data_IF_837966357109
#
_entry.id   IF_837966357109
#
_cell.length_a   1.000
_cell.length_b   1.000
_cell.length_c   1.000
_cell.angle_alpha   90.00
_cell.angle_beta   90.00
_cell.angle_gamma   90.00
#
_symmetry.space_group_name_H-M   'P 1'
#
loop_
_entity.id
_entity.type
_entity.pdbx_description
1 polymer ?
#
# COMPACT_ATOMS: atom_id res chain seq x y z
N UNK A 1 14.80 -16.01 10.49
CA UNK A 1 13.03 -16.11 9.36
C UNK A 1 13.18 -14.90 8.84
N UNK A 2 12.47 -15.16 7.39
CA UNK A 2 11.86 -14.23 6.53
C UNK A 2 10.72 -13.65 7.14
N UNK A 3 10.48 -12.59 7.25
CA UNK A 3 9.37 -11.68 7.41
C UNK A 3 8.25 -11.90 6.23
N UNK A 4 6.93 -12.62 6.83
CA UNK A 4 6.41 -12.55 5.49
C UNK A 4 4.73 -12.37 6.10
N UNK A 5 4.00 -11.93 5.07
CA UNK A 5 2.49 -11.85 5.37
C UNK A 5 1.68 -12.98 4.84
N UNK A 6 0.21 -13.07 5.71
CA UNK A 6 -1.03 -13.71 4.82
C UNK A 6 -1.67 -12.93 3.73
N UNK A 7 -1.70 -14.23 3.01
CA UNK A 7 -2.73 -13.79 1.83
C UNK A 7 -3.89 -14.46 2.43
N UNK A 8 -5.20 -14.19 2.88
CA UNK A 8 -6.08 -15.34 3.34
C UNK A 8 -6.91 -15.42 2.28
N UNK A 9 -7.72 -16.29 1.88
CA UNK A 9 -8.52 -17.03 0.69
C UNK A 9 -9.96 -16.63 0.81
N UNK A 10 -10.30 -16.13 2.14
CA UNK A 10 -11.38 -15.49 2.39
C UNK A 10 -12.26 -14.34 2.51
N UNK A 11 -10.78 -13.19 2.56
CA UNK A 11 -10.92 -11.77 2.64
C UNK A 11 -11.84 -11.13 1.93
N UNK A 12 -12.85 -11.08 1.97
CA UNK A 12 -13.99 -9.71 1.02
C UNK A 12 -13.80 -8.35 1.59
N UNK A 13 -14.45 -7.28 0.98
CA UNK A 13 -14.67 -6.08 1.36
C UNK A 13 -15.96 -5.87 1.54
N UNK A 14 -16.09 -5.36 2.75
CA UNK A 14 -17.72 -4.69 3.41
C UNK A 14 -18.09 -3.12 3.31
N UNK A 15 -19.50 -2.65 3.24
CA UNK A 15 -19.31 -1.77 4.31
C UNK A 15 -20.21 -2.19 5.46
N UNK A 16 -19.88 -0.70 6.21
CA UNK A 16 -20.46 -0.55 7.48
C UNK A 16 -20.63 0.69 8.30
N UNK A 17 -21.68 0.59 8.70
CA UNK A 17 -22.34 2.12 9.69
C UNK A 17 -20.61 2.25 10.79
N UNK A 18 -20.69 3.46 10.93
CA UNK A 18 -19.89 3.97 12.01
C UNK A 18 -20.02 2.97 13.47
N UNK A 19 -21.18 1.95 13.66
CA UNK A 19 -21.25 1.20 14.69
C UNK A 19 -21.03 -0.15 14.57
N UNK A 20 -20.27 -0.43 13.24
CA UNK A 20 -19.54 -1.44 13.23
C UNK A 20 -20.87 -2.40 12.31
N UNK A 21 -21.80 -2.31 12.29
CA UNK A 21 -22.67 -3.24 11.49
C UNK A 21 -22.87 -2.92 9.92
N UNK A 22 -22.39 -4.26 9.74
CA UNK A 22 -22.47 -4.37 8.08
C UNK A 22 -23.38 -4.36 7.60
N UNK A 23 -23.75 -3.59 6.49
CA UNK A 23 -25.00 -3.18 5.70
C UNK A 23 -24.41 -3.84 3.88
N UNK A 24 -23.52 -3.94 3.37
CA UNK A 24 -23.30 -4.92 2.50
C UNK A 24 -21.69 -5.52 2.40
N UNK A 25 -21.96 -6.52 1.75
CA UNK A 25 -21.11 -7.61 1.20
C UNK A 25 -20.58 -6.92 -0.21
N UNK A 26 -19.56 -6.09 -0.65
CA UNK A 26 -19.35 -5.50 -2.02
C UNK A 26 -18.33 -6.78 -2.82
N UNK A 27 -17.63 -7.63 -2.20
CA UNK A 27 -17.03 -8.39 -3.20
C UNK A 27 -17.39 -10.19 -3.01
N UNK A 28 -17.14 -10.85 -3.85
CA UNK A 28 -17.58 -12.30 -3.81
C UNK A 28 -17.03 -13.79 -4.18
N UNK A 29 -15.73 -12.93 -4.96
CA UNK A 29 -14.41 -13.61 -5.40
C UNK A 29 -13.79 -14.80 -4.15
N UNK A 30 -13.39 -15.80 -5.09
CA UNK A 30 -12.60 -16.70 -4.41
C UNK A 30 -11.08 -16.29 -3.92
N UNK A 31 -10.90 -16.16 -2.84
CA UNK A 31 -8.98 -15.11 -2.65
C UNK A 31 -9.41 -14.33 -1.88
N UNK A 32 -7.90 -13.22 -2.03
CA UNK A 32 -8.19 -11.58 -1.37
C UNK A 32 -8.45 -11.03 -2.19
N UNK A 33 -9.35 -10.30 -1.35
CA UNK A 33 -10.00 -8.78 -1.57
C UNK A 33 -9.79 -7.99 -0.35
N UNK A 34 -9.02 -7.25 -0.21
CA UNK A 34 -8.27 -6.58 0.77
C UNK A 34 -7.88 -4.98 0.45
N UNK A 35 -7.22 -4.47 1.19
CA UNK A 35 -6.49 -2.98 1.51
C UNK A 35 -6.91 -1.90 0.41
N UNK A 36 -8.98 -2.12 0.84
CA UNK A 36 -9.33 -1.26 0.11
C UNK A 36 -9.46 0.20 0.52
N UNK A 37 -9.69 1.10 -0.68
CA UNK A 37 -9.45 2.69 0.03
C UNK A 37 -10.44 3.51 -1.13
N UNK A 38 -11.18 4.82 -0.21
CA UNK A 38 -12.21 5.10 -1.53
C UNK A 38 -12.00 6.76 -1.78
N UNK A 39 -12.09 6.71 -3.02
CA UNK A 39 -11.71 7.88 -3.80
C UNK A 39 -12.23 9.14 -3.33
N UNK A 40 -11.59 10.41 -3.29
CA UNK A 40 -11.64 11.83 -2.52
C UNK A 40 -13.89 12.07 -2.91
N UNK A 41 -13.92 11.85 -4.47
CA UNK A 41 -15.38 11.89 -4.46
C UNK A 41 -16.37 10.83 -3.84
N UNK A 42 -16.24 9.77 -3.45
CA UNK A 42 -16.85 8.77 -2.44
C UNK A 42 -17.62 7.94 -3.44
N UNK A 43 -17.21 7.98 -4.48
CA UNK A 43 -17.36 7.07 -6.06
C UNK A 43 -17.21 5.94 -6.28
N UNK A 44 -15.51 5.53 -6.34
CA UNK A 44 -15.11 4.33 -6.23
C UNK A 44 -14.24 4.35 -5.25
N UNK A 45 -13.58 2.45 -5.53
CA UNK A 45 -12.60 2.24 -4.63
C UNK A 45 -12.15 1.59 -4.66
N UNK A 46 -10.62 1.61 -4.56
CA UNK A 46 -9.34 0.84 -4.65
C UNK A 46 -8.86 -0.48 -3.99
N UNK A 47 -8.40 -1.37 -4.59
CA UNK A 47 -8.46 -2.46 -3.45
C UNK A 47 -7.47 -3.37 -4.26
N UNK A 48 -6.56 -4.21 -3.64
CA UNK A 48 -6.03 -5.39 -3.93
C UNK A 48 -6.70 -6.71 -3.91
N UNK A 49 -6.59 -7.34 -5.07
CA UNK A 49 -6.99 -8.38 -5.29
C UNK A 49 -6.46 -9.74 -5.73
N UNK A 50 -6.59 -10.66 -5.55
CA UNK A 50 -6.29 -11.92 -6.12
C UNK A 50 -6.69 -12.49 -7.08
N UNK A 51 -7.90 -12.05 -7.81
CA UNK A 51 -9.07 -12.50 -8.76
C UNK A 51 -8.19 -12.92 -9.98
N UNK A 52 -6.70 -12.06 -10.46
CA UNK A 52 -6.42 -12.24 -11.90
C UNK A 52 -5.23 -13.30 -11.44
N UNK A 53 -5.20 -14.03 -10.52
CA UNK A 53 -3.58 -14.72 -10.26
C UNK A 53 -2.85 -14.56 -9.85
N UNK A 54 -2.64 -13.00 -9.45
CA UNK A 54 -1.86 -12.54 -9.03
C UNK A 54 -2.15 -11.17 -8.00
N UNK A 55 -1.48 -10.40 -7.02
CA UNK A 55 -2.18 -9.44 -6.00
C UNK A 55 -1.90 -8.15 -6.90
N UNK A 56 -2.89 -7.90 -7.75
CA UNK A 56 -3.02 -6.63 -8.15
C UNK A 56 -4.30 -6.14 -7.93
N UNK A 57 -4.15 -5.07 -8.28
CA UNK A 57 -4.80 -3.71 -7.97
C UNK A 57 -6.19 -3.07 -9.13
N UNK A 58 -7.11 -3.32 -8.13
CA UNK A 58 -8.60 -3.32 -8.71
C UNK A 58 -9.43 -2.01 -8.66
N UNK A 59 -9.73 -1.84 -8.88
CA UNK A 59 -11.22 -0.44 -8.62
C UNK A 59 -12.27 -1.13 -9.10
N UNK A 60 -13.30 -0.24 -8.33
CA UNK A 60 -15.26 -0.52 -8.58
C UNK A 60 -15.77 0.43 -8.20
N UNK A 61 -17.03 0.46 -8.58
CA UNK A 61 -17.92 1.26 -7.94
C UNK A 61 -17.96 1.42 -6.31
N UNK A 62 -18.78 2.31 -5.86
CA UNK A 62 -18.89 2.37 -4.23
C UNK A 62 -19.88 0.89 -3.60
N UNK A 63 -20.39 1.05 -4.97
CA UNK A 63 -21.49 -0.45 -4.77
C UNK A 63 -21.24 -1.70 -4.90
N UNK A 64 -20.05 -1.49 -5.41
CA UNK A 64 -18.93 -2.98 -5.78
C UNK A 64 -19.49 -3.41 -6.95
N UNK A 65 -19.95 -2.38 -7.98
CA UNK A 65 -20.02 -3.30 -9.57
C UNK A 65 -19.08 -2.45 -10.49
N UNK A 66 -18.81 -2.92 -11.37
CA UNK A 66 -17.90 -2.71 -12.30
C UNK A 66 -16.46 -3.19 -11.37
N UNK A 67 -15.79 -4.08 -11.52
CA UNK A 67 -14.89 -4.38 -11.14
C UNK A 67 -13.97 -4.03 -11.88
N UNK A 68 -12.59 -3.22 -11.97
CA UNK A 68 -11.73 -3.11 -13.23
C UNK A 68 -10.50 -3.35 -13.07
N UNK A 69 -9.50 -4.02 -13.28
CA UNK A 69 -8.27 -4.43 -13.27
C UNK A 69 -6.97 -3.24 -13.52
N UNK A 70 -6.36 -2.90 -12.90
CA UNK A 70 -5.68 -1.49 -12.83
C UNK A 70 -4.46 -1.87 -13.16
N UNK A 71 -3.85 -2.95 -12.56
CA UNK A 71 -2.36 -3.42 -12.36
C UNK A 71 -2.52 -4.82 -13.45
N UNK A 72 -0.80 -4.69 -13.97
CA UNK A 72 -0.90 -6.10 -14.45
C UNK A 72 0.48 -6.15 -14.53
N UNK A 73 1.22 -7.62 -13.67
CA UNK A 73 2.64 -7.59 -13.94
C UNK A 73 2.59 -8.70 -12.83
N UNK A 74 4.14 -9.57 -12.50
CA UNK A 74 4.34 -10.41 -11.67
C UNK A 74 5.03 -9.13 -10.78
N UNK A 75 4.08 -9.70 -9.05
CA UNK A 75 4.51 -9.09 -8.05
C UNK A 75 3.22 -8.85 -7.73
N UNK A 76 3.48 -8.28 -5.70
CA UNK A 76 2.71 -7.72 -5.15
C UNK A 76 2.29 -6.06 -5.35
N UNK A 77 1.33 -5.70 -6.19
CA UNK A 77 0.94 -4.24 -5.78
C UNK A 77 -0.23 -4.18 -4.87
N UNK A 78 -0.37 -3.04 -3.60
CA UNK A 78 -0.96 -3.04 -2.76
C UNK A 78 -1.12 -1.59 -2.08
N UNK A 79 -2.17 -1.42 -1.38
CA UNK A 79 -2.15 -0.27 -0.10
C UNK A 79 -1.89 0.96 -0.75
N UNK A 80 -3.05 1.11 -1.84
CA UNK A 80 -3.15 1.94 -2.72
C UNK A 80 -4.29 3.39 -2.03
N UNK A 81 -3.83 4.53 -2.25
CA UNK A 81 -4.54 5.63 -2.08
C UNK A 81 -4.68 6.38 -3.62
N UNK A 82 -6.03 7.24 -3.44
CA UNK A 82 -6.04 7.71 -5.05
C UNK A 82 -5.51 9.51 -4.25
N UNK A 83 -5.23 10.26 -5.60
CA UNK A 83 -4.56 11.36 -5.53
C UNK A 83 -6.20 12.21 -4.77
N UNK A 84 -5.35 13.69 -4.14
CA UNK A 84 -7.03 14.56 -3.83
C UNK A 84 -7.73 14.68 -5.07
N UNK A 85 -7.59 14.97 -6.16
CA UNK A 85 -8.19 15.25 -7.01
C UNK A 85 -8.45 13.94 -8.03
N UNK A 86 -8.72 12.66 -7.41
CA UNK A 86 -8.81 11.35 -7.57
C UNK A 86 -8.83 10.83 -8.89
N UNK A 87 -7.72 11.49 -9.82
CA UNK A 87 -7.11 11.41 -11.00
C UNK A 87 -5.99 10.10 -11.09
N UNK A 88 -5.86 10.30 -9.59
CA UNK A 88 -4.04 9.28 -9.57
C UNK A 88 -4.38 8.08 -9.05
N UNK A 89 -3.06 6.96 -8.87
CA UNK A 89 -3.47 6.05 -7.60
C UNK A 89 -1.61 5.83 -7.13
N UNK A 90 -1.73 5.76 -5.70
CA UNK A 90 -0.51 5.73 -5.33
C UNK A 90 -0.25 4.97 -4.88
N UNK A 91 0.81 3.41 -4.73
CA UNK A 91 0.47 2.29 -4.19
C UNK A 91 2.19 2.19 -3.91
N UNK A 92 2.26 0.61 -3.38
CA UNK A 92 3.53 -0.10 -3.11
C UNK A 92 3.91 -1.35 -3.88
N UNK A 93 4.63 -1.59 -4.18
CA UNK A 93 4.67 -2.80 -5.80
C UNK A 93 6.22 -3.46 -5.00
N UNK A 94 5.86 -4.72 -5.35
CA UNK A 94 7.25 -5.88 -5.21
C UNK A 94 7.60 -5.79 -7.07
N UNK A 95 8.27 -6.04 -7.26
CA UNK A 95 8.81 -6.61 -8.63
C UNK A 95 10.17 -7.42 -8.91
N UNK A 96 9.42 -8.60 -8.78
CA UNK A 96 10.72 -9.69 -8.76
C UNK A 96 11.14 -9.80 -10.08
N UNK A 97 13.02 -9.64 -10.42
CA UNK A 97 13.11 -9.54 -11.62
C UNK A 97 14.33 -10.92 -12.01
N UNK A 98 14.71 -11.62 -11.01
CA UNK A 98 15.18 -12.92 -11.18
C UNK A 98 14.42 -13.56 -11.32
N UNK A 99 14.99 -14.91 -11.93
CA UNK A 99 14.69 -15.98 -12.21
C UNK A 99 14.38 -16.78 -10.74
N UNK A 100 15.72 -16.48 -9.51
CA UNK A 100 15.26 -16.86 -8.24
C UNK A 100 13.84 -16.13 -7.76
N UNK A 101 14.32 -14.93 -7.70
CA UNK A 101 13.32 -13.99 -7.18
C UNK A 101 11.69 -14.61 -7.21
N UNK A 102 11.73 -14.76 -8.53
CA UNK A 102 10.29 -14.83 -9.53
C UNK A 102 10.09 -16.34 -8.66
N UNK A 103 10.69 -17.19 -8.52
CA UNK A 103 10.83 -18.65 -7.73
C UNK A 103 9.94 -18.27 -6.72
N UNK A 104 10.88 -17.92 -5.85
CA UNK A 104 10.76 -17.77 -4.28
C UNK A 104 9.50 -16.45 -4.37
N UNK A 105 9.09 -15.82 -5.09
CA UNK A 105 7.88 -15.27 -5.40
C UNK A 105 6.25 -16.02 -5.45
N UNK A 106 6.13 -16.53 -6.56
CA UNK A 106 5.53 -18.01 -6.36
C UNK A 106 5.45 -19.20 -5.90
N UNK A 107 6.20 -19.07 -4.68
CA UNK A 107 6.07 -20.52 -4.20
C UNK A 107 5.70 -19.77 -2.95
N UNK A 108 5.91 -18.34 -2.52
CA UNK A 108 5.20 -18.00 -1.48
C UNK A 108 3.82 -17.97 -1.74
N UNK A 109 3.29 -17.26 -3.41
CA UNK A 109 1.98 -16.99 -3.34
C UNK A 109 1.23 -18.29 -3.63
N UNK A 110 1.59 -19.25 -3.89
CA UNK A 110 1.05 -20.54 -3.80
C UNK A 110 0.87 -21.05 -2.36
N UNK A 111 1.84 -20.82 -1.33
CA UNK A 111 1.22 -21.37 0.21
C UNK A 111 0.59 -20.01 0.58
N UNK A 112 -0.25 -19.03 -0.11
CA UNK A 112 -0.68 -18.08 0.57
C UNK A 112 -0.61 -16.83 1.50
N UNK A 113 1.74 -16.85 1.00
CA UNK A 113 1.98 -15.67 1.49
C UNK A 113 2.85 -14.94 0.78
N UNK A 114 3.41 -13.48 0.91
CA UNK A 114 3.51 -12.68 0.51
C UNK A 114 5.08 -12.07 1.35
N UNK A 115 6.46 -11.66 0.86
CA UNK A 115 7.26 -11.13 1.23
C UNK A 115 7.74 -9.51 1.12
N UNK A 116 7.06 -8.69 2.23
CA UNK A 116 6.96 -7.22 1.87
C UNK A 116 8.16 -6.37 1.87
N UNK A 117 9.05 -6.93 1.76
CA UNK A 117 10.73 -6.61 2.02
C UNK A 117 11.04 -5.81 0.98
N UNK A 118 11.40 -5.97 -0.56
CA UNK A 118 11.66 -5.36 -1.46
C UNK A 118 10.04 -4.92 -2.43
N UNK A 119 10.16 -3.28 -1.67
CA UNK A 119 9.01 -2.39 -2.51
C UNK A 119 9.23 -1.38 -2.28
N UNK A 120 8.78 -1.02 -3.82
CA UNK A 120 8.93 0.53 -4.21
C UNK A 120 7.92 1.20 -4.26
N UNK A 121 7.76 2.26 -4.54
CA UNK A 121 6.35 3.26 -4.62
C UNK A 121 6.11 3.23 -6.22
N UNK A 122 4.61 2.88 -6.61
CA UNK A 122 4.49 3.63 -7.89
C UNK A 122 3.30 4.34 -7.93
N UNK A 123 3.17 5.39 -9.19
CA UNK A 123 1.95 5.92 -9.33
C UNK A 123 1.68 5.45 -10.57
N UNK A 124 0.34 5.53 -10.98
CA UNK A 124 0.15 5.70 -12.10
C UNK A 124 -1.79 6.06 -12.11
N UNK A 125 -2.28 6.80 -13.25
CA UNK A 125 -3.76 7.05 -13.84
C UNK A 125 -4.63 5.60 -12.82
N UNK A 126 -5.49 6.68 -12.67
CA UNK A 126 -7.18 5.97 -11.76
C UNK A 126 -7.36 4.05 -12.94
N UNK A 127 -6.79 4.41 -14.30
CA UNK A 127 -7.13 3.46 -15.35
C UNK A 127 -5.97 2.74 -15.53
N UNK A 128 -4.70 3.14 -14.69
CA UNK A 128 -3.34 2.36 -14.99
C UNK A 128 -2.68 2.69 -16.09
N UNK A 129 -2.82 3.62 -16.72
CA UNK A 129 -2.37 4.42 -17.87
C UNK A 129 -1.01 5.29 -17.09
N UNK A 130 0.06 5.15 -17.70
CA UNK A 130 1.10 6.37 -17.03
C UNK A 130 2.28 5.44 -15.70
N UNK A 131 2.05 4.31 -15.44
CA UNK A 131 2.21 3.65 -14.56
C UNK A 131 4.00 4.42 -14.09
N UNK A 132 4.28 4.65 -13.58
CA UNK A 132 6.03 5.60 -12.70
C UNK A 132 6.00 4.71 -11.80
N UNK A 133 7.40 3.94 -11.77
CA UNK A 133 7.99 4.13 -10.11
C UNK A 133 8.47 5.30 -9.78
N UNK A 134 8.67 5.43 -8.51
CA UNK A 134 8.71 6.85 -8.07
C UNK A 134 9.68 7.01 -6.67
N UNK A 135 10.37 5.31 -6.64
CA UNK A 135 11.01 5.17 -5.41
C UNK A 135 12.29 4.36 -6.23
N UNK A 136 13.45 4.02 -5.96
CA UNK A 136 14.53 3.58 -5.69
C UNK A 136 15.59 3.09 -4.72
N UNK A 137 14.98 2.77 -3.75
CA UNK A 137 15.66 2.86 -2.41
C UNK A 137 15.87 1.43 -2.17
N UNK A 138 15.44 0.49 -2.51
CA UNK A 138 15.66 -1.02 -1.53
C UNK A 138 14.86 -1.11 -0.59
N UNK A 139 14.54 -2.54 0.00
CA UNK A 139 14.45 -2.71 1.38
C UNK A 139 12.96 -2.27 1.24
N UNK A 140 12.04 -1.82 2.32
CA UNK A 140 10.44 -2.18 2.54
C UNK A 140 9.87 -0.39 2.46
N UNK A 141 9.45 0.24 1.21
CA UNK A 141 8.86 1.41 1.51
C UNK A 141 7.36 1.03 1.16
N UNK A 142 6.78 1.78 2.23
CA UNK A 142 4.96 0.73 2.75
C UNK A 142 4.24 2.40 2.77
N UNK A 143 2.80 2.07 2.69
CA UNK A 143 1.49 3.19 3.17
C UNK A 143 1.82 4.19 3.05
N UNK A 144 2.25 4.52 1.36
CA UNK A 144 2.27 5.82 1.13
C UNK A 144 1.06 6.30 0.90
N UNK A 145 0.68 7.86 0.74
CA UNK A 145 -0.47 8.82 1.14
C UNK A 145 0.06 9.97 0.57
N UNK A 146 -0.99 10.55 -0.30
CA UNK A 146 -0.64 11.76 -0.80
C UNK A 146 -0.93 13.40 -0.16
N UNK A 147 -0.59 14.05 -0.34
CA UNK A 147 -0.27 15.05 0.43
C UNK A 147 -1.55 15.68 -0.28
N UNK A 148 -2.45 16.64 0.45
CA UNK A 148 -3.37 17.21 -0.15
C UNK A 148 -2.88 18.05 -1.28
N UNK A 149 -2.01 18.35 -1.13
CA UNK A 149 -1.19 19.98 -2.66
C UNK A 149 -1.51 18.62 -3.93
N UNK A 150 -1.51 17.14 -3.62
CA UNK A 150 -1.16 16.74 -4.65
C UNK A 150 -0.12 16.56 -5.42
N UNK A 151 1.38 17.18 -4.96
CA UNK A 151 2.59 17.09 -5.12
C UNK A 151 3.30 16.63 -4.39
N UNK A 152 3.29 15.86 -3.70
CA UNK A 152 4.13 15.05 -2.89
C UNK A 152 3.53 13.77 -2.18
N UNK A 153 4.09 12.76 -1.96
CA UNK A 153 3.64 11.51 -1.20
C UNK A 153 4.43 11.54 0.21
N UNK A 154 3.85 11.56 0.83
CA UNK A 154 4.51 10.71 2.58
C UNK A 154 4.11 9.45 2.42
N UNK A 155 5.26 8.18 3.16
CA UNK A 155 4.86 6.82 2.90
C UNK A 155 6.23 6.50 4.61
N UNK A 156 6.24 5.10 4.87
CA UNK A 156 6.87 4.69 5.70
C UNK A 156 8.19 4.06 4.43
N UNK A 157 9.30 3.78 5.32
CA UNK A 157 10.41 3.72 5.04
C UNK A 157 11.64 2.69 5.74
N UNK A 158 12.24 1.78 5.75
CA UNK A 158 13.52 0.96 6.10
C UNK A 158 14.48 1.35 6.02
N UNK A 159 14.47 1.70 4.29
CA UNK A 159 16.01 1.73 3.85
C UNK A 159 17.22 2.39 4.28
N UNK A 160 17.04 3.32 4.72
CA UNK A 160 18.18 4.20 5.97
C UNK A 160 19.04 2.67 6.87
N UNK A 161 18.10 2.24 7.10
CA UNK A 161 18.15 1.02 8.50
C UNK A 161 18.91 0.34 8.46
N UNK A 162 19.90 -0.26 9.75
CA UNK A 162 20.96 -1.66 8.92
C UNK A 162 20.09 -2.61 9.49
N UNK A 163 19.06 -2.57 10.32
CA UNK A 163 17.94 -3.23 11.10
C UNK A 163 16.73 -2.82 10.13
N UNK A 164 16.23 -4.60 9.77
CA UNK A 164 14.74 -4.30 8.88
C UNK A 164 13.49 -3.53 9.75
N UNK A 165 13.58 -3.23 10.79
CA UNK A 165 12.24 -3.26 11.92
C UNK A 165 12.40 -1.33 12.07
N UNK A 166 13.29 -0.51 11.64
CA UNK A 166 13.76 0.83 11.89
C UNK A 166 12.81 1.35 11.18
N UNK A 167 11.73 1.69 10.91
CA UNK A 167 10.65 2.54 9.98
C UNK A 167 11.05 4.00 10.44
N UNK A 168 10.82 4.95 9.33
CA UNK A 168 10.68 6.00 9.23
C UNK A 168 9.97 7.11 8.60
N UNK A 169 9.77 7.56 8.64
CA UNK A 169 8.77 8.45 7.58
C UNK A 169 9.37 9.50 6.86
N UNK A 170 9.17 9.22 5.25
CA UNK A 170 9.53 10.18 4.75
C UNK A 170 9.11 10.81 3.64
N UNK A 171 9.11 12.03 2.97
CA UNK A 171 8.52 12.69 1.94
C UNK A 171 9.22 12.78 0.76
N UNK A 172 8.49 12.78 -0.31
CA UNK A 172 9.21 12.77 -1.86
C UNK A 172 8.02 13.05 -2.60
N UNK A 173 8.58 13.91 -3.76
CA UNK A 173 7.72 14.58 -4.60
C UNK A 173 7.16 13.62 -5.67
N UNK A 174 6.05 13.91 -6.36
CA UNK A 174 5.19 12.54 -7.02
C UNK A 174 6.30 12.60 -7.84
N UNK A 175 7.30 13.39 -8.99
CA UNK A 175 8.39 12.82 -10.25
C UNK A 175 9.39 12.30 -9.83
N UNK A 176 9.40 11.88 -7.86
CA UNK A 176 10.78 10.77 -7.27
C UNK A 176 11.84 11.96 -7.22
N UNK A 177 11.34 12.95 -6.96
CA UNK A 177 12.60 14.00 -6.46
C UNK A 177 12.46 14.59 -4.84
N UNK A 178 13.30 15.14 -4.55
CA UNK A 178 13.38 15.99 -3.10
C UNK A 178 13.65 14.91 -2.04
N UNK A 179 13.70 13.78 -1.93
CA UNK A 179 13.53 13.16 -0.79
C UNK A 179 14.10 13.60 0.33
N UNK A 180 12.87 13.34 1.51
CA UNK A 180 13.09 13.86 3.30
C UNK A 180 13.18 13.44 3.77
N UNK A 181 13.81 12.99 5.06
CA UNK A 181 13.36 12.25 5.82
C UNK A 181 12.15 13.39 7.20
N UNK A 182 11.14 13.02 7.68
CA UNK A 182 10.53 13.63 8.44
C UNK A 182 10.40 13.33 9.60
N UNK A 183 10.84 11.94 10.15
CA UNK A 183 10.83 11.10 11.70
C UNK A 183 12.33 10.49 11.99
N UNK A 184 12.58 11.27 12.71
CA UNK A 184 14.17 10.55 13.37
C UNK A 184 14.02 9.98 14.76
N UNK A 185 12.71 10.01 15.72
CA UNK A 185 12.94 9.38 16.84
C UNK A 185 11.96 8.49 16.90
N UNK A 186 12.03 7.47 17.76
CA UNK A 186 12.18 6.45 17.91
C UNK A 186 12.34 5.07 16.73
N UNK A 187 11.82 3.81 16.53
CA UNK A 187 12.49 2.82 15.62
C UNK A 187 11.76 2.77 14.52
N UNK A 188 10.07 2.36 15.16
CA UNK A 188 8.91 2.52 14.20
C UNK A 188 8.21 3.57 13.97
N UNK A 189 7.67 4.86 12.63
CA UNK A 189 6.91 5.45 12.85
C UNK A 189 6.52 4.88 11.19
N UNK A 190 5.05 4.95 11.44
CA UNK A 190 4.47 4.09 9.88
C UNK A 190 3.17 4.57 9.43
N UNK A 191 2.53 4.27 8.52
CA UNK A 191 0.91 4.34 8.05
C UNK A 191 1.09 6.29 8.31
N UNK A 192 1.11 6.79 7.43
CA UNK A 192 1.31 8.19 7.77
C UNK A 192 0.07 8.64 6.90
N UNK A 193 -1.03 9.59 7.47
CA UNK A 193 -2.46 10.24 6.48
C UNK A 193 -2.18 11.44 7.05
N UNK A 194 -2.11 12.47 6.29
CA UNK A 194 -2.18 13.71 5.91
C UNK A 194 -3.78 13.90 6.66
N UNK A 195 -4.76 14.93 7.74
CA UNK A 195 -5.50 15.64 7.30
C UNK A 195 -6.34 16.15 5.55
N UNK A 196 -7.43 16.35 5.10
CA UNK A 196 -7.57 16.77 4.00
C UNK A 196 -7.18 18.22 4.27
N UNK A 197 -6.90 19.26 5.11
CA UNK A 197 -6.28 20.23 4.75
C UNK A 197 -5.19 20.86 5.16
N UNK A 198 -4.15 19.21 5.10
CA UNK A 198 -3.46 19.32 5.10
C UNK A 198 -2.56 19.71 6.33
N UNK A 199 -2.92 20.18 7.21
CA UNK A 199 -2.15 20.69 8.68
C UNK A 199 -2.40 19.84 9.73
N UNK A 200 -2.58 18.60 9.94
CA UNK A 200 -2.03 17.24 10.38
C UNK A 200 -1.86 16.30 9.80
N UNK A 201 -0.90 15.55 10.47
CA UNK A 201 -0.54 14.27 10.22
C UNK A 201 -0.50 13.48 11.34
N UNK A 202 -1.44 12.22 11.32
CA UNK A 202 -1.31 11.28 11.91
C UNK A 202 -0.29 9.74 11.40
N UNK A 203 -0.15 9.02 12.01
CA UNK A 203 0.79 8.07 12.37
C UNK A 203 1.01 7.23 13.41
N UNK A 204 1.02 6.34 13.42
CA UNK A 204 1.69 5.04 14.17
C UNK A 204 3.27 4.85 14.56
N UNK A 205 3.43 5.14 15.96
CA UNK A 205 4.75 5.22 16.69
C UNK A 205 5.36 4.53 17.94
N UNK A 206 5.83 3.74 18.23
CA UNK A 206 6.51 3.47 19.58
C UNK A 206 7.23 4.51 20.20
N UNK A 207 7.00 5.89 20.02
CA UNK A 207 7.85 6.66 20.87
C UNK A 207 7.63 6.75 22.05
N UNK A 208 7.05 6.40 22.66
CA UNK A 208 6.79 6.38 24.51
C UNK A 208 6.30 4.72 24.82
N UNK A 209 7.18 3.53 24.01
CA UNK A 209 7.24 2.54 24.43
C UNK A 209 8.29 2.34 24.75
N UNK A 210 8.60 1.96 26.19
CA UNK A 210 9.52 2.30 26.94
C UNK A 210 10.53 0.37 26.94
N UNK A 211 9.16 -0.36 26.50
CA UNK A 211 9.65 -1.95 26.27
C UNK A 211 10.62 -2.14 25.23
N UNK A 212 11.68 -2.20 25.27
CA UNK A 212 12.58 -2.94 24.40
C UNK A 212 12.36 -4.28 24.06
N UNK A 213 11.61 -3.97 22.78
CA UNK A 213 11.61 -5.89 22.52
C UNK A 213 13.00 -5.99 22.27
N UNK A 214 13.45 -7.00 23.42
CA UNK A 214 14.60 -7.53 23.03
C UNK A 214 13.93 -9.17 22.62
N UNK A 215 14.54 -9.24 20.86
CA UNK A 215 14.21 -10.71 20.03
C UNK A 215 15.50 -10.96 19.42
#
# INVERSE_FOLDING_TARGET
GKYLWNVYNDFDIFIADAKGKIKKQLTYTKGYDAEATVSPKGDKIVFTSMRSGDLELWTMNIDGSNPQQITYGLGYDGGAFFSPDGKQLVFRASRPKTDVDIEEYKSYLAKGLVAPTNMELYVCDVDGRNLKQITTLGKANWAPFFHPSGKKIIFSSNHHAEKGYDFQLFMIDVDGNNLQQITTESKFNAFPMFSPDGKKLVFSSNRNNNETRDT
#
